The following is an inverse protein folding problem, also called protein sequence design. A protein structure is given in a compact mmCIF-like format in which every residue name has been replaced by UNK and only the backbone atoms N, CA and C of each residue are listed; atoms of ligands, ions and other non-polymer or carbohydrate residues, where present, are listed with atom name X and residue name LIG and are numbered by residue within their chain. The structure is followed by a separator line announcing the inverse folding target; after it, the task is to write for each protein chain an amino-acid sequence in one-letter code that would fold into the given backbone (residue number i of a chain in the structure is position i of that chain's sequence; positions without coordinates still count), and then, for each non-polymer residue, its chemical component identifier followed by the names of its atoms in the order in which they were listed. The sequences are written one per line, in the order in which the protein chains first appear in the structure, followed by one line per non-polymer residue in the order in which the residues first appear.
data_IF_501820785561
#
_entry.id   IF_501820785561
#
_cell.length_a   1.000
_cell.length_b   1.000
_cell.length_c   1.000
_cell.angle_alpha   90.00
_cell.angle_beta   90.00
_cell.angle_gamma   90.00
#
_symmetry.space_group_name_H-M   'P 1'
#
loop_
_entity.id
_entity.type
_entity.pdbx_description
1 polymer ?
#
# COMPACT_ATOMS: atom_id res chain seq x y z
N UNK A 1 10.40 10.11 23.67
CA UNK A 1 9.52 10.67 22.63
C UNK A 1 9.62 9.79 21.53
N UNK A 2 8.64 9.24 21.19
CA UNK A 2 8.33 7.87 20.27
C UNK A 2 8.54 8.14 18.68
N UNK A 3 10.04 8.40 18.06
CA UNK A 3 9.88 8.16 16.93
C UNK A 3 8.81 7.49 15.70
N UNK A 4 7.96 7.41 15.91
CA UNK A 4 6.77 6.37 15.03
C UNK A 4 7.09 6.81 13.72
N UNK A 5 6.74 5.92 12.59
CA UNK A 5 6.79 6.26 11.15
C UNK A 5 5.32 6.79 10.79
N UNK A 6 5.07 7.89 10.76
CA UNK A 6 4.08 8.54 10.55
C UNK A 6 2.73 7.61 9.40
N UNK A 7 3.32 6.99 9.15
CA UNK A 7 2.96 5.68 7.97
C UNK A 7 2.30 4.64 8.62
N UNK A 8 2.89 4.24 9.97
CA UNK A 8 2.45 3.17 11.02
C UNK A 8 0.90 3.97 11.32
N UNK A 9 0.42 5.73 11.41
CA UNK A 9 -0.78 5.81 12.16
C UNK A 9 -1.95 5.06 11.29
N UNK A 10 -2.14 4.21 12.08
CA UNK A 10 -3.71 3.53 11.69
C UNK A 10 -4.41 4.54 11.67
N UNK A 11 -4.99 5.67 11.80
CA UNK A 11 -5.82 6.72 11.56
C UNK A 11 -5.74 7.28 10.56
N UNK A 12 -4.47 6.93 9.31
CA UNK A 12 -4.32 7.59 8.12
C UNK A 12 -4.75 6.86 7.35
N UNK A 13 -4.85 5.02 7.28
CA UNK A 13 -5.25 3.94 6.26
C UNK A 13 -6.18 4.45 5.33
N UNK A 14 -5.73 4.12 4.21
CA UNK A 14 -6.46 4.36 2.97
C UNK A 14 -7.14 2.92 2.39
N UNK A 15 -8.23 3.04 1.81
CA UNK A 15 -9.04 1.78 1.43
C UNK A 15 -8.76 1.75 0.13
N UNK A 16 -8.43 0.61 -0.62
CA UNK A 16 -8.64 0.15 -1.92
C UNK A 16 -9.58 -0.90 -2.14
N UNK A 17 -10.66 -0.64 -3.20
CA UNK A 17 -11.61 -1.97 -3.69
C UNK A 17 -10.71 -3.19 -4.56
N UNK A 18 -10.83 -4.40 -4.03
CA UNK A 18 -10.56 -5.16 -5.20
C UNK A 18 -11.65 -5.90 -5.47
N UNK A 19 -11.34 -6.85 -7.29
CA UNK A 19 -12.25 -7.90 -6.86
C UNK A 19 -11.72 -8.83 -6.65
N UNK A 20 -12.45 -10.00 -6.03
CA UNK A 20 -12.11 -11.15 -6.04
C UNK A 20 -11.93 -12.18 -7.20
N UNK A 21 -10.77 -12.49 -7.62
CA UNK A 21 -10.26 -13.35 -8.90
C UNK A 21 -11.47 -14.96 -8.99
N UNK A 22 -11.86 -15.28 -7.60
CA UNK A 22 -12.60 -16.74 -7.87
C UNK A 22 -14.06 -16.25 -7.57
N UNK A 23 -14.32 -15.41 -6.93
CA UNK A 23 -16.07 -15.23 -7.09
C UNK A 23 -16.69 -13.65 -7.09
N UNK A 24 -15.93 -12.76 -7.88
CA UNK A 24 -16.13 -11.83 -8.17
C UNK A 24 -16.85 -10.85 -7.05
N UNK A 25 -16.60 -10.53 -6.18
CA UNK A 25 -17.33 -10.16 -4.96
C UNK A 25 -15.97 -9.19 -4.64
N UNK A 26 -16.55 -7.78 -4.15
CA UNK A 26 -15.75 -6.27 -3.96
C UNK A 26 -14.83 -6.43 -2.37
N UNK A 27 -13.46 -6.65 -2.37
CA UNK A 27 -13.15 -6.34 -0.71
C UNK A 27 -12.18 -5.66 -0.60
N UNK A 28 -12.22 -5.03 0.37
CA UNK A 28 -11.61 -3.53 0.78
C UNK A 28 -9.95 -4.45 1.27
N UNK A 29 -8.97 -3.91 0.60
CA UNK A 29 -7.56 -3.74 1.41
C UNK A 29 -6.98 -2.98 1.75
N UNK A 30 -6.46 -2.60 2.85
CA UNK A 30 -6.35 -1.20 3.58
C UNK A 30 -4.84 -1.16 3.16
N UNK A 31 -4.15 0.14 2.81
CA UNK A 31 -3.02 1.00 2.55
C UNK A 31 -1.66 -0.10 3.57
N UNK A 32 -1.81 -0.24 4.70
CA UNK A 32 -0.66 -1.53 5.02
C UNK A 32 -1.28 -3.13 5.25
N UNK A 33 -1.79 -3.48 4.40
CA UNK A 33 -2.01 -4.87 4.16
C UNK A 33 -1.55 -5.05 2.62
N UNK A 34 -0.82 -6.40 3.06
CA UNK A 34 -0.73 -7.21 1.39
C UNK A 34 -1.38 -8.10 0.94
N UNK A 35 -2.03 -8.33 1.66
CA UNK A 35 -3.65 -9.15 1.46
C UNK A 35 -4.57 -9.49 2.37
N UNK A 36 -5.48 -9.75 1.47
CA UNK A 36 -6.75 -10.14 2.57
C UNK A 36 -7.84 -10.96 2.17
N UNK A 37 -7.99 -11.61 2.76
CA UNK A 37 -9.11 -12.97 3.10
C UNK A 37 -10.72 -12.42 2.10
N UNK A 38 -10.56 -13.25 1.01
CA UNK A 38 -11.88 -12.62 0.74
C UNK A 38 -13.08 -13.28 1.60
N UNK A 39 -14.22 -12.49 1.85
CA UNK A 39 -15.23 -12.54 3.20
C UNK A 39 -16.00 -13.85 2.13
N UNK A 40 -16.34 -13.79 1.34
CA UNK A 40 -16.79 -14.33 0.54
C UNK A 40 -17.11 -15.95 0.52
N UNK A 41 -15.63 -16.24 -0.31
CA UNK A 41 -15.12 -17.68 -0.75
C UNK A 41 -14.10 -18.05 0.05
N UNK A 42 -13.45 -17.16 0.77
CA UNK A 42 -12.33 -17.69 1.75
C UNK A 42 -11.15 -17.36 0.48
N UNK A 43 -10.95 -17.14 -0.60
CA UNK A 43 -9.48 -16.74 -1.19
C UNK A 43 -8.47 -15.85 -0.65
N UNK A 44 -7.48 -16.24 -0.91
CA UNK A 44 -6.48 -14.92 -0.66
C UNK A 44 -6.40 -13.90 -1.88
N UNK A 45 -6.61 -12.98 -1.46
CA UNK A 45 -6.59 -11.80 -2.35
C UNK A 45 -4.82 -11.39 -2.21
N UNK A 46 -4.07 -10.65 -2.74
CA UNK A 46 -2.99 -10.40 -2.65
C UNK A 46 -2.81 -8.81 -3.53
N UNK A 47 -2.21 -7.97 -3.10
CA UNK A 47 -1.78 -6.64 -3.87
C UNK A 47 -1.11 -6.87 -4.82
N UNK A 48 -1.55 -6.44 -6.00
CA UNK A 48 -0.39 -6.46 -6.81
C UNK A 48 1.08 -5.94 -6.56
N UNK A 49 1.00 -4.66 -5.82
CA UNK A 49 2.10 -4.30 -5.55
C UNK A 49 2.60 -3.64 -3.95
N UNK A 50 3.85 -4.18 -3.36
CA UNK A 50 4.02 -3.75 -2.18
C UNK A 50 4.01 -2.54 -2.44
N UNK A 51 3.22 -1.57 -1.05
CA UNK A 51 3.03 -0.67 -0.74
C UNK A 51 3.84 -0.18 -0.20
N UNK A 52 4.57 1.31 -1.31
CA UNK A 52 5.69 2.25 -0.61
C UNK A 52 5.15 3.26 0.27
N UNK A 53 5.76 3.84 0.84
CA UNK A 53 5.09 5.67 1.74
C UNK A 53 5.48 6.12 1.14
N UNK A 54 6.04 6.07 -0.41
CA UNK A 54 6.16 7.21 -1.20
C UNK A 54 4.36 7.48 -1.99
N UNK A 55 4.17 6.58 -1.96
CA UNK A 55 2.36 6.65 -2.59
C UNK A 55 1.35 7.24 -1.82
N UNK A 56 1.41 6.76 -0.59
CA UNK A 56 0.35 7.18 0.38
C UNK A 56 0.86 8.13 1.88
N UNK A 57 2.03 8.07 2.41
CA UNK A 57 2.57 8.65 3.19
C UNK A 57 3.01 10.49 2.76
N UNK A 58 2.43 11.74 3.65
CA UNK A 58 2.56 12.75 3.02
C UNK A 58 3.83 12.94 3.53
N UNK A 59 4.48 12.51 4.50
CA UNK A 59 5.52 13.28 4.89
C UNK A 59 6.99 12.56 4.28
N UNK A 60 6.51 11.13 3.77
CA UNK A 60 7.56 10.61 2.54
C UNK A 60 8.87 11.28 1.87
N UNK A 61 8.25 12.75 1.19
CA UNK A 61 9.08 13.27 0.63
C UNK A 61 10.60 14.12 1.24
N UNK A 62 9.48 14.58 2.82
CA UNK A 62 10.64 15.15 4.02
C UNK A 62 11.16 14.02 4.34
N UNK A 63 11.02 12.75 4.55
CA UNK A 63 11.83 11.35 5.34
C UNK A 63 12.98 10.85 4.10
N UNK A 64 12.36 10.63 3.24
CA UNK A 64 13.76 10.28 1.90
C UNK A 64 14.13 11.47 1.57
N UNK A 65 14.13 12.75 1.64
CA UNK A 65 14.80 13.49 0.90
C UNK A 65 14.32 13.94 -0.51
N UNK A 66 14.86 15.18 -1.30
CA UNK A 66 14.12 15.10 -2.74
C UNK A 66 15.03 14.39 -3.87
N UNK A 67 16.27 14.02 -3.55
CA UNK A 67 16.85 13.06 -4.62
C UNK A 67 16.35 11.61 -4.54
N UNK A 68 16.18 11.01 -3.29
CA UNK A 68 15.48 9.85 -2.82
C UNK A 68 14.19 9.90 -3.43
N UNK A 69 13.50 10.82 -2.95
CA UNK A 69 12.30 10.74 -3.20
C UNK A 69 11.82 11.07 -4.82
N UNK A 70 12.67 11.54 -5.64
CA UNK A 70 12.35 11.17 -7.38
C UNK A 70 12.78 10.13 -7.56
N UNK A 71 14.10 9.11 -7.04
CA UNK A 71 14.50 8.06 -7.77
C UNK A 71 13.70 7.63 -7.84
N UNK A 72 12.93 7.36 -6.82
CA UNK A 72 11.78 5.80 -6.37
C UNK A 72 10.23 6.51 -7.43
N UNK A 73 10.35 7.60 -7.11
CA UNK A 73 8.68 7.88 -7.77
C UNK A 73 9.40 7.87 -8.67
N UNK A 74 9.75 8.15 -10.13
CA UNK A 74 10.61 8.03 -11.65
C UNK A 74 11.19 6.98 -11.77
N UNK A 75 10.86 5.92 -10.93
CA UNK A 75 11.50 4.13 -11.19
C UNK A 75 10.42 2.94 -11.44
N UNK A 76 9.08 3.68 -11.78
CA UNK A 76 8.25 2.50 -11.74
C UNK A 76 8.22 1.82 -12.46
N UNK A 77 9.30 1.14 -13.34
CA UNK A 77 9.37 0.51 -14.38
C UNK A 77 11.05 -0.43 -14.04
N UNK A 78 11.28 -1.67 -13.37
CA UNK A 78 11.92 -2.49 -14.02
C UNK A 78 11.49 -3.61 -13.06
N UNK A 79 10.70 -4.32 -13.60
CA UNK A 79 10.89 -5.71 -13.61
C UNK A 79 11.62 -5.96 -14.22
N UNK A 80 12.60 -7.20 -14.32
CA UNK A 80 13.43 -7.74 -14.48
C UNK A 80 13.65 -8.90 -13.58
#
# INVERSE_FOLDING_TARGET
MTFQCPGQDMRKLRVELYKCPNCSAEVEIFSDEMRVKCPKCGEIIYREQTPSCIDWCASARQCLGEERWQAVRGGGSNAT
#
